data_IF_377167852995
#
_entry.id   IF_377167852995
#
_cell.length_a   1.000
_cell.length_b   1.000
_cell.length_c   1.000
_cell.angle_alpha   90.00
_cell.angle_beta   90.00
_cell.angle_gamma   90.00
#
_symmetry.space_group_name_H-M   'P 1'
#
loop_
_entity.id
_entity.type
_entity.pdbx_description
1 polymer ?
#
# COMPACT_ATOMS: atom_id res chain seq x y z
N UNK A 1 68.60 53.96 -62.58
CA UNK A 1 67.97 54.93 -63.26
C UNK A 1 66.51 54.53 -64.02
N UNK A 2 65.34 55.25 -63.93
CA UNK A 2 64.18 55.30 -64.32
C UNK A 2 63.30 55.25 -63.00
N UNK A 3 62.21 56.28 -62.12
CA UNK A 3 62.30 57.45 -62.76
C UNK A 3 60.38 57.12 -63.46
N UNK A 4 60.00 57.84 -62.34
CA UNK A 4 58.25 58.31 -63.16
C UNK A 4 56.93 57.21 -62.07
N UNK A 5 56.47 57.87 -60.96
CA UNK A 5 55.56 59.14 -61.32
C UNK A 5 53.97 59.14 -60.85
N UNK A 6 53.42 59.84 -59.69
CA UNK A 6 52.20 59.88 -59.20
C UNK A 6 51.89 59.25 -57.99
N UNK A 7 51.21 59.89 -57.18
CA UNK A 7 50.35 61.14 -57.18
C UNK A 7 50.58 61.70 -55.41
N UNK A 8 50.60 62.72 -55.36
CA UNK A 8 49.53 63.62 -54.78
C UNK A 8 48.50 63.45 -53.88
N UNK A 9 48.30 63.41 -52.76
CA UNK A 9 48.17 65.13 -52.01
C UNK A 9 48.02 65.08 -50.38
N UNK A 10 48.59 64.49 -49.62
CA UNK A 10 48.96 66.22 -48.63
C UNK A 10 47.69 65.98 -47.39
N UNK A 11 48.36 66.12 -46.42
CA UNK A 11 47.82 66.82 -44.68
C UNK A 11 46.80 66.08 -43.71
N UNK A 12 47.10 65.34 -42.57
CA UNK A 12 47.96 66.48 -41.54
C UNK A 12 46.84 67.24 -40.87
N UNK A 13 46.16 66.88 -39.55
CA UNK A 13 45.94 67.93 -38.92
C UNK A 13 44.52 68.46 -37.90
N UNK A 14 44.43 67.52 -36.90
CA UNK A 14 43.72 68.12 -35.54
C UNK A 14 42.36 68.28 -35.37
N UNK A 15 42.28 68.16 -34.02
CA UNK A 15 41.01 68.76 -33.50
C UNK A 15 39.41 68.12 -33.49
N UNK A 16 38.65 68.03 -32.62
CA UNK A 16 38.69 68.55 -31.09
C UNK A 16 37.10 67.53 -30.95
N UNK A 17 37.06 67.29 -29.72
CA UNK A 17 36.32 66.89 -28.50
C UNK A 17 34.27 67.32 -29.35
N UNK A 18 33.62 66.04 -29.32
CA UNK A 18 32.17 66.01 -29.18
C UNK A 18 31.38 64.90 -28.27
N UNK A 19 31.50 64.58 -27.03
CA UNK A 19 30.78 64.32 -26.39
C UNK A 19 28.84 65.21 -26.87
N UNK A 20 28.57 64.52 -27.52
CA UNK A 20 27.15 64.16 -27.83
C UNK A 20 26.05 62.97 -26.90
N UNK A 21 25.97 63.42 -25.94
CA UNK A 21 24.54 62.29 -25.24
C UNK A 21 23.66 62.69 -25.75
N UNK A 22 22.70 61.88 -26.56
CA UNK A 22 21.40 62.20 -27.48
C UNK A 22 20.34 61.49 -26.35
N UNK A 23 19.76 62.68 -25.43
CA UNK A 23 18.61 62.30 -24.55
C UNK A 23 17.33 62.00 -25.18
N UNK A 24 16.77 60.65 -25.33
CA UNK A 24 15.92 60.81 -25.98
C UNK A 24 14.69 60.33 -25.43
N UNK A 25 13.75 61.46 -24.94
CA UNK A 25 12.83 61.50 -24.43
C UNK A 25 11.52 60.88 -25.19
N UNK A 26 11.75 59.41 -25.36
CA UNK A 26 10.62 59.14 -25.77
C UNK A 26 10.13 58.33 -24.62
N UNK A 27 8.84 58.54 -24.71
CA UNK A 27 7.85 57.56 -24.29
C UNK A 27 7.45 56.05 -23.98
N UNK A 28 7.92 55.45 -23.20
CA UNK A 28 8.35 53.63 -23.53
C UNK A 28 7.07 53.25 -24.15
N UNK A 29 6.50 52.93 -24.78
CA UNK A 29 5.69 52.59 -25.59
C UNK A 29 5.39 50.96 -23.98
N UNK A 30 3.96 51.32 -23.20
CA UNK A 30 3.43 50.07 -22.59
C UNK A 30 2.73 49.36 -23.35
N UNK A 31 3.49 48.04 -23.78
CA UNK A 31 2.57 47.12 -23.87
C UNK A 31 1.81 46.84 -23.01
N UNK A 32 0.50 47.01 -22.80
CA UNK A 32 -0.67 46.88 -22.26
C UNK A 32 -0.34 45.13 -22.55
N UNK A 33 0.43 44.06 -22.02
CA UNK A 33 -0.27 42.88 -22.00
C UNK A 33 -1.33 42.65 -21.15
N UNK A 34 -2.77 42.89 -22.33
CA UNK A 34 -3.45 42.35 -21.90
C UNK A 34 -3.05 40.22 -21.85
N UNK A 35 -3.85 40.06 -20.97
CA UNK A 35 -3.89 38.54 -20.80
C UNK A 35 -4.22 37.52 -21.75
N UNK A 36 -3.64 37.58 -23.01
CA UNK A 36 -3.74 36.82 -24.02
C UNK A 36 -3.58 35.54 -23.06
N UNK A 37 -5.06 34.64 -23.43
CA UNK A 37 -5.28 33.64 -23.39
C UNK A 37 -3.66 32.77 -23.71
N UNK A 38 -3.08 32.31 -22.59
CA UNK A 38 -2.17 31.38 -22.97
C UNK A 38 -2.76 30.38 -23.97
N UNK A 39 -2.74 30.24 -25.20
CA UNK A 39 -3.26 28.87 -25.59
C UNK A 39 -2.59 27.99 -25.08
N UNK A 40 -3.03 26.89 -24.08
CA UNK A 40 -2.56 25.78 -23.56
C UNK A 40 -2.21 25.02 -24.33
N UNK A 41 -0.46 24.77 -24.44
CA UNK A 41 0.18 23.91 -25.25
C UNK A 41 -0.49 22.72 -25.11
N UNK A 42 -0.91 22.31 -26.65
CA UNK A 42 -1.61 21.39 -26.59
C UNK A 42 -0.95 20.07 -25.65
N UNK A 43 -1.20 19.68 -24.48
CA UNK A 43 -1.12 19.00 -23.58
C UNK A 43 -0.51 17.53 -24.70
N UNK A 44 0.68 17.50 -24.90
CA UNK A 44 1.06 15.85 -25.60
C UNK A 44 -0.38 14.84 -25.17
N UNK A 45 -1.04 14.69 -26.06
CA UNK A 45 -2.42 13.63 -25.40
C UNK A 45 -1.35 12.72 -24.53
N UNK A 46 -1.54 12.05 -23.45
CA UNK A 46 -0.76 11.01 -22.17
C UNK A 46 -1.12 9.92 -23.44
N UNK A 47 -0.38 9.17 -23.70
CA UNK A 47 -0.54 7.68 -24.68
C UNK A 47 -1.48 7.19 -24.10
N UNK A 48 -2.55 6.88 -24.52
CA UNK A 48 -3.49 6.29 -24.33
C UNK A 48 -3.23 4.64 -23.98
N UNK A 49 -3.47 4.65 -22.85
CA UNK A 49 -3.13 3.44 -21.97
C UNK A 49 -3.93 2.38 -22.12
N UNK A 50 -3.16 1.35 -22.81
CA UNK A 50 -3.72 0.28 -22.63
C UNK A 50 -4.36 -0.37 -21.34
N UNK A 51 -5.77 -0.14 -20.61
CA UNK A 51 -6.37 -0.44 -20.00
C UNK A 51 -6.44 -1.95 -19.80
N UNK A 52 -6.12 -2.50 -18.77
CA UNK A 52 -6.62 -4.38 -18.35
C UNK A 52 -7.59 -4.05 -18.42
N UNK A 53 -8.27 -4.93 -19.73
CA UNK A 53 -10.01 -4.99 -20.10
C UNK A 53 -9.85 -6.25 -19.57
N UNK A 54 -11.33 -5.86 -18.70
CA UNK A 54 -11.57 -7.32 -18.15
C UNK A 54 -11.66 -8.32 -18.97
N UNK A 55 -11.21 -9.68 -18.43
CA UNK A 55 -11.56 -10.64 -20.01
C UNK A 55 -12.96 -11.37 -19.88
N UNK A 56 -13.83 -11.45 -20.71
CA UNK A 56 -14.93 -12.00 -21.00
C UNK A 56 -14.95 -13.86 -21.48
N UNK A 57 -13.52 -13.99 -22.02
CA UNK A 57 -13.23 -15.01 -21.86
C UNK A 57 -12.89 -16.57 -21.02
N UNK A 58 -12.49 -15.69 -19.40
CA UNK A 58 -11.96 -16.33 -18.40
C UNK A 58 -10.46 -16.32 -18.87
N UNK A 59 -9.90 -16.09 -19.91
CA UNK A 59 -8.18 -16.23 -20.15
C UNK A 59 -7.98 -15.16 -20.30
N UNK A 60 -6.77 -14.78 -20.55
CA UNK A 60 -5.99 -13.65 -20.52
C UNK A 60 -4.43 -13.82 -20.90
N UNK A 61 -4.46 -13.13 -22.19
CA UNK A 61 -2.97 -13.24 -22.32
C UNK A 61 -1.43 -12.08 -21.97
N UNK A 62 -1.44 -12.53 -21.15
CA UNK A 62 -0.25 -11.88 -20.59
C UNK A 62 0.63 -11.00 -21.52
N UNK A 63 0.27 -9.34 -21.40
CA UNK A 63 0.40 -8.49 -22.15
C UNK A 63 2.16 -7.57 -21.26
N UNK A 64 2.94 -7.24 -21.76
CA UNK A 64 4.23 -6.40 -21.44
C UNK A 64 3.79 -5.02 -20.93
N UNK A 65 3.91 -5.47 -19.60
CA UNK A 65 4.00 -4.60 -18.30
C UNK A 65 2.60 -4.84 -17.25
N UNK A 66 1.78 -6.31 -17.79
CA UNK A 66 1.23 -7.17 -16.99
C UNK A 66 1.81 -7.67 -16.00
N UNK A 67 0.86 -7.72 -14.60
CA UNK A 67 1.50 -8.48 -13.60
C UNK A 67 0.32 -8.73 -13.01
N UNK A 68 0.36 -10.20 -12.39
CA UNK A 68 -0.62 -11.03 -11.77
C UNK A 68 -1.65 -10.46 -10.74
N UNK A 69 -1.09 -9.44 -10.33
CA UNK A 69 -1.80 -8.56 -9.07
C UNK A 69 -2.81 -7.39 -10.27
N UNK A 70 -2.52 -7.01 -11.22
CA UNK A 70 -2.64 -5.87 -12.21
C UNK A 70 -4.37 -6.61 -12.64
N UNK A 71 -3.87 -7.82 -13.19
CA UNK A 71 -4.41 -8.87 -13.98
C UNK A 71 -5.90 -8.91 -13.32
N UNK A 72 -5.70 -9.57 -12.37
CA UNK A 72 -6.69 -10.10 -11.11
C UNK A 72 -7.25 -8.83 -10.19
N UNK A 73 -6.62 -7.92 -10.04
CA UNK A 73 -7.33 -6.86 -9.78
C UNK A 73 -8.71 -6.07 -11.03
N UNK A 74 -7.97 -6.05 -11.78
CA UNK A 74 -8.71 -5.93 -13.10
C UNK A 74 -10.22 -6.67 -12.93
N UNK A 75 -10.07 -7.47 -13.53
CA UNK A 75 -10.82 -8.55 -13.34
C UNK A 75 -12.06 -9.15 -12.07
N UNK A 76 -11.52 -8.41 -11.02
CA UNK A 76 -11.98 -8.59 -9.92
C UNK A 76 -11.91 -9.78 -9.30
N UNK A 77 -10.55 -10.37 -9.18
CA UNK A 77 -10.33 -11.96 -8.65
C UNK A 77 -9.29 -11.51 -7.56
N UNK A 78 -9.00 -12.72 -6.60
CA UNK A 78 -7.70 -12.68 -5.99
C UNK A 78 -6.94 -13.08 -6.56
N UNK A 79 -5.38 -12.56 -6.84
CA UNK A 79 -4.35 -12.56 -7.53
C UNK A 79 -3.76 -14.32 -7.05
N UNK A 80 -4.03 -15.16 -5.66
CA UNK A 80 -3.29 -16.20 -5.36
C UNK A 80 -4.51 -17.48 -5.85
N UNK A 81 -6.23 -16.73 -6.02
CA UNK A 81 -6.39 -18.04 -7.10
C UNK A 81 -6.03 -18.10 -8.16
N UNK A 82 -6.63 -17.03 -9.05
CA UNK A 82 -5.58 -17.28 -10.33
C UNK A 82 -4.01 -17.81 -10.25
N UNK A 83 -3.19 -17.45 -9.32
CA UNK A 83 -1.92 -18.35 -8.98
C UNK A 83 -2.12 -19.99 -9.44
N UNK A 84 -2.77 -20.20 -8.25
CA UNK A 84 -3.39 -21.52 -8.07
C UNK A 84 -4.16 -22.39 -9.21
N UNK A 85 -5.35 -21.72 -9.62
CA UNK A 85 -5.25 -22.24 -11.41
C UNK A 85 -4.69 -22.58 -11.87
N UNK A 86 -3.89 -21.85 -12.17
CA UNK A 86 -2.50 -21.64 -13.26
C UNK A 86 -1.10 -22.41 -12.50
N UNK A 87 -1.06 -22.87 -11.59
CA UNK A 87 0.38 -23.56 -10.78
C UNK A 87 1.67 -22.89 -10.75
N UNK A 88 0.88 -21.67 -10.37
CA UNK A 88 1.95 -20.59 -10.46
C UNK A 88 2.58 -20.96 -9.16
N UNK A 89 4.18 -20.75 -9.50
CA UNK A 89 4.98 -21.11 -8.07
C UNK A 89 4.86 -19.77 -6.93
N UNK A 90 4.72 -18.36 -8.20
CA UNK A 90 5.10 -17.27 -7.42
C UNK A 90 4.42 -16.24 -8.45
N UNK A 91 3.67 -15.02 -7.46
CA UNK A 91 2.96 -14.52 -8.46
C UNK A 91 3.87 -13.23 -9.26
N UNK A 92 4.86 -13.07 -8.99
CA UNK A 92 5.87 -12.53 -9.98
C UNK A 92 6.29 -13.21 -10.84
N UNK A 93 6.03 -14.50 -10.92
CA UNK A 93 6.52 -15.17 -12.22
C UNK A 93 5.78 -15.53 -13.36
N UNK A 94 5.41 -14.40 -14.10
CA UNK A 94 4.45 -14.26 -15.67
C UNK A 94 5.33 -13.93 -16.49
N UNK A 95 5.07 -14.61 -18.03
CA UNK A 95 5.79 -14.16 -19.27
C UNK A 95 5.03 -13.59 -19.68
N UNK A 96 5.38 -12.92 -20.61
CA UNK A 96 4.32 -12.11 -21.45
C UNK A 96 4.19 -13.24 -23.25
N UNK A 97 2.78 -12.86 -22.88
CA UNK A 97 2.27 -14.20 -24.37
C UNK A 97 1.93 -15.41 -23.44
N UNK A 98 1.84 -15.56 -22.25
CA UNK A 98 1.60 -16.71 -21.21
C UNK A 98 -0.13 -16.04 -21.20
N UNK A 99 -0.58 -17.53 -21.49
CA UNK A 99 -2.36 -17.21 -21.39
C UNK A 99 -2.30 -17.50 -19.89
N UNK A 100 -3.22 -16.90 -19.48
CA UNK A 100 -3.55 -17.02 -17.84
C UNK A 100 -5.10 -17.54 -17.80
N UNK A 101 -5.73 -18.33 -17.32
CA UNK A 101 -7.00 -18.82 -16.88
C UNK A 101 -7.15 -17.83 -15.70
N UNK A 102 -8.46 -17.32 -15.45
CA UNK A 102 -8.89 -16.39 -14.65
C UNK A 102 -10.48 -17.07 -14.24
N UNK A 103 -10.77 -18.35 -15.02
CA UNK A 103 -11.64 -18.97 -14.45
C UNK A 103 -11.83 -20.33 -13.34
N UNK A 104 -12.47 -20.74 -12.14
CA UNK A 104 -11.86 -22.38 -11.55
C UNK A 104 -11.79 -23.03 -12.23
N UNK A 105 -10.75 -24.02 -12.45
CA UNK A 105 -11.35 -25.46 -13.31
C UNK A 105 -12.24 -26.01 -12.73
N UNK A 106 -12.59 -26.75 -13.26
CA UNK A 106 -13.50 -27.82 -13.09
C UNK A 106 -13.34 -28.85 -11.95
N UNK A 107 -13.93 -28.54 -10.87
CA UNK A 107 -13.41 -29.17 -9.80
C UNK A 107 -13.09 -28.23 -8.45
N UNK A 108 -12.80 -27.00 -8.73
CA UNK A 108 -12.51 -25.81 -8.18
C UNK A 108 -14.03 -25.76 -7.09
N UNK A 109 -14.06 -25.57 -6.04
CA UNK A 109 -15.02 -25.50 -5.51
C UNK A 109 -14.89 -23.85 -5.55
N UNK A 110 -15.77 -23.27 -6.13
CA UNK A 110 -16.32 -21.59 -6.36
C UNK A 110 -16.99 -21.34 -4.64
N UNK A 111 -16.10 -20.97 -4.11
CA UNK A 111 -17.04 -20.21 -2.76
C UNK A 111 -17.92 -19.16 -2.87
N UNK A 112 -18.81 -19.39 -3.55
CA UNK A 112 -20.34 -19.05 -3.81
C UNK A 112 -20.47 -18.97 -2.23
N UNK A 113 -20.75 -17.87 -1.23
CA UNK A 113 -21.56 -17.50 0.01
C UNK A 113 -22.48 -19.05 -0.29
N UNK A 114 -22.54 -19.79 0.51
CA UNK A 114 -23.90 -19.98 0.68
C UNK A 114 -24.88 -18.64 1.53
N UNK A 115 -25.81 -18.36 0.70
CA UNK A 115 -26.39 -16.99 1.72
C UNK A 115 -26.84 -17.59 3.42
N UNK A 116 -26.75 -16.55 4.24
CA UNK A 116 -26.49 -16.42 5.74
C UNK A 116 -27.56 -17.49 6.26
N UNK A 117 -26.86 -19.05 6.29
CA UNK A 117 -28.00 -19.51 7.01
C UNK A 117 -27.45 -19.41 8.28
N UNK A 118 -28.22 -19.23 9.53
CA UNK A 118 -27.86 -18.83 10.58
C UNK A 118 -27.48 -20.19 10.89
N UNK A 119 -25.99 -19.96 11.43
CA UNK A 119 -25.05 -20.12 12.62
C UNK A 119 -25.51 -21.66 13.00
N UNK A 120 -24.83 -22.85 12.72
CA UNK A 120 -25.58 -24.00 13.44
C UNK A 120 -25.66 -23.49 15.18
N UNK A 121 -26.79 -23.66 15.72
CA UNK A 121 -26.43 -23.64 17.19
C UNK A 121 -26.06 -24.83 17.93
N UNK A 122 -25.11 -24.43 18.40
CA UNK A 122 -24.16 -25.55 19.05
C UNK A 122 -25.03 -25.76 20.53
N UNK A 123 -25.88 -26.77 20.28
CA UNK A 123 -26.39 -27.53 22.08
C UNK A 123 -25.54 -27.95 22.21
N UNK A 124 -25.50 -27.74 23.62
CA UNK A 124 -24.20 -28.04 24.50
C UNK A 124 -24.05 -29.84 24.59
N UNK A 125 -22.97 -30.25 23.97
CA UNK A 125 -22.80 -31.57 24.60
C UNK A 125 -22.90 -31.34 25.84
N UNK A 126 -23.48 -32.32 26.50
CA UNK A 126 -23.67 -32.90 27.70
C UNK A 126 -22.80 -33.93 28.27
N UNK A 127 -21.90 -33.04 28.94
CA UNK A 127 -20.19 -33.93 29.50
C UNK A 127 -20.93 -34.86 30.31
N UNK A 128 -19.73 -36.07 29.61
CA UNK A 128 -20.13 -37.41 30.66
C UNK A 128 -19.37 -36.93 31.70
N UNK A 129 -19.69 -37.59 33.14
CA UNK A 129 -18.91 -37.42 34.45
C UNK A 129 -17.84 -37.55 33.93
N UNK A 130 -16.66 -36.92 34.48
CA UNK A 130 -15.27 -36.68 34.38
C UNK A 130 -15.19 -37.42 35.43
N UNK A 131 -14.52 -38.75 35.36
CA UNK A 131 -13.73 -39.45 36.86
C UNK A 131 -12.63 -38.77 37.43
N UNK A 132 -13.03 -38.01 38.43
CA UNK A 132 -11.63 -37.24 38.77
C UNK A 132 -10.55 -38.19 39.98
N UNK A 133 -9.95 -38.73 39.66
CA UNK A 133 -8.89 -39.31 40.00
C UNK A 133 -7.75 -39.09 39.72
N UNK A 134 -6.44 -39.38 40.63
CA UNK A 134 -6.47 -39.26 41.32
C UNK A 134 -6.12 -37.80 42.28
N UNK A 135 -7.15 -36.96 43.45
CA UNK A 135 -6.65 -35.57 43.87
C UNK A 135 -5.15 -35.94 44.77
N UNK A 136 -4.10 -34.99 44.21
CA UNK A 136 -2.54 -34.82 44.88
C UNK A 136 -3.56 -34.25 46.49
N UNK A 137 -3.51 -35.06 47.64
CA UNK A 137 -3.61 -34.67 48.53
C UNK A 137 -1.91 -33.73 49.15
N UNK A 138 -2.69 -32.59 49.45
CA UNK A 138 -1.02 -31.92 49.99
C UNK A 138 -1.53 -32.36 51.57
N UNK A 139 -0.48 -33.25 51.78
CA UNK A 139 -0.06 -33.73 52.90
C UNK A 139 0.99 -32.09 54.06
N UNK A 140 0.04 -31.79 55.08
CA UNK A 140 1.05 -31.15 55.80
C UNK A 140 2.49 -31.75 56.00
N UNK A 141 3.48 -31.04 56.11
CA UNK A 141 4.86 -30.78 56.53
C UNK A 141 5.00 -31.33 58.07
N UNK A 142 5.20 -32.68 57.76
CA UNK A 142 5.97 -33.80 59.04
C UNK A 142 6.79 -34.77 58.75
N UNK A 143 8.13 -35.07 59.69
CA UNK A 143 8.93 -35.96 59.58
C UNK A 143 8.83 -36.89 58.87
N UNK A 144 7.43 -37.78 59.23
CA UNK A 144 7.28 -38.84 58.94
C UNK A 144 6.91 -38.62 57.53
N UNK A 145 6.20 -37.79 57.26
CA UNK A 145 5.41 -38.05 55.52
C UNK A 145 6.72 -37.64 54.82
N UNK A 146 7.54 -36.41 55.19
CA UNK A 146 9.04 -36.18 54.11
C UNK A 146 9.69 -37.30 54.24
N UNK A 147 9.64 -38.56 54.95
CA UNK A 147 10.70 -39.65 54.75
C UNK A 147 9.87 -40.86 53.89
N UNK A 148 8.39 -40.39 53.80
CA UNK A 148 7.91 -41.57 52.93
C UNK A 148 8.13 -41.17 51.13
N UNK A 149 8.35 -39.93 50.65
CA UNK A 149 8.56 -38.91 49.87
C UNK A 149 10.09 -39.08 49.36
N UNK A 150 10.76 -39.21 50.30
CA UNK A 150 12.18 -39.05 50.10
C UNK A 150 12.86 -40.93 49.93
N UNK A 151 12.26 -41.45 50.11
CA UNK A 151 12.63 -43.03 49.67
C UNK A 151 13.42 -43.46 48.57
N UNK A 152 14.60 -43.69 48.13
CA UNK A 152 15.66 -43.59 47.45
C UNK A 152 15.45 -44.08 45.94
N UNK A 153 15.69 -42.94 44.95
CA UNK A 153 15.99 -43.26 43.49
C UNK A 153 17.28 -43.51 43.43
N UNK A 154 17.53 -44.72 42.41
CA UNK A 154 19.07 -45.18 41.82
C UNK A 154 19.81 -43.91 41.24
N UNK A 155 21.16 -43.74 42.25
CA UNK A 155 21.86 -42.09 41.47
C UNK A 155 22.83 -43.40 40.12
N UNK A 156 23.03 -42.32 39.25
CA UNK A 156 23.83 -42.65 38.10
C UNK A 156 25.31 -41.29 38.78
N UNK A 157 26.23 -42.05 38.22
CA UNK A 157 27.27 -40.75 38.91
C UNK A 157 28.09 -39.76 37.86
N UNK A 158 28.69 -38.69 38.72
CA UNK A 158 28.94 -37.61 38.05
C UNK A 158 30.36 -37.39 37.67
N UNK A 159 30.33 -36.25 36.41
CA UNK A 159 31.61 -35.62 36.02
C UNK A 159 31.23 -34.19 35.33
N UNK A 160 31.88 -33.86 34.51
CA UNK A 160 32.49 -32.87 35.42
C UNK A 160 32.15 -31.23 35.51
N UNK A 161 32.51 -29.90 35.94
CA UNK A 161 32.15 -28.47 36.25
C UNK A 161 32.95 -28.17 35.34
N UNK A 162 33.08 -27.15 34.31
CA UNK A 162 33.27 -25.52 33.50
C UNK A 162 32.15 -25.05 32.79
N UNK A 163 32.00 -23.67 32.98
CA UNK A 163 33.31 -22.43 33.26
C UNK A 163 31.67 -21.56 33.76
N UNK A 164 32.13 -20.61 34.70
CA UNK A 164 31.62 -19.32 35.04
C UNK A 164 31.65 -18.01 34.45
N UNK A 165 31.13 -17.73 33.71
CA UNK A 165 31.74 -16.19 33.32
C UNK A 165 31.32 -14.60 34.34
N UNK A 166 32.55 -14.31 34.69
CA UNK A 166 32.45 -13.12 35.34
C UNK A 166 30.84 -11.97 35.14
N UNK A 167 30.75 -11.08 36.12
CA UNK A 167 30.01 -10.29 36.37
C UNK A 167 30.15 -9.38 35.51
N UNK A 168 29.30 -8.75 34.48
CA UNK A 168 29.84 -7.10 33.93
C UNK A 168 29.14 -6.03 34.78
N UNK A 169 29.35 -5.30 35.14
CA UNK A 169 28.36 -3.81 35.90
C UNK A 169 27.24 -3.46 35.20
N UNK A 170 26.62 -2.78 35.77
CA UNK A 170 25.00 -2.77 35.64
C UNK A 170 25.41 -1.44 34.74
N UNK A 171 24.89 -1.79 33.31
CA UNK A 171 24.23 -0.22 32.63
C UNK A 171 23.02 0.13 32.73
N UNK A 172 22.28 1.37 32.83
CA UNK A 172 20.93 1.51 33.59
C UNK A 172 20.38 1.24 31.78
N UNK A 173 19.21 -0.45 32.49
CA UNK A 173 18.04 -0.88 31.80
C UNK A 173 17.55 0.00 30.44
N UNK A 174 17.74 -0.04 29.65
CA UNK A 174 16.46 1.31 28.87
C UNK A 174 16.02 0.57 28.41
N UNK A 175 15.13 0.91 28.32
CA UNK A 175 13.05 0.44 28.37
C UNK A 175 12.96 -0.56 27.53
N UNK A 176 12.47 -1.87 27.74
CA UNK A 176 11.99 -2.78 26.69
C UNK A 176 10.83 -1.89 25.47
N UNK A 177 11.08 -1.98 24.60
CA UNK A 177 10.21 -1.65 23.79
C UNK A 177 8.86 -2.81 24.11
N UNK A 178 7.85 -1.49 24.11
CA UNK A 178 6.44 -1.61 24.41
C UNK A 178 6.13 -2.77 23.27
N UNK A 179 6.03 -4.25 24.31
CA UNK A 179 5.79 -5.41 23.26
C UNK A 179 4.46 -5.37 22.64
N UNK A 180 4.18 -5.81 21.21
CA UNK A 180 3.07 -5.61 20.59
C UNK A 180 1.63 -6.13 21.42
N UNK A 181 1.02 -5.13 21.68
CA UNK A 181 -0.16 -5.23 22.27
C UNK A 181 -1.44 -6.19 21.97
N UNK A 182 -1.12 -7.37 22.25
CA UNK A 182 -2.11 -8.77 21.54
C UNK A 182 -3.16 -7.97 22.22
N UNK A 183 -3.87 -7.33 21.18
CA UNK A 183 -5.07 -6.70 20.66
C UNK A 183 -5.79 -7.94 19.77
N UNK A 184 -6.69 -8.99 20.36
CA UNK A 184 -7.24 -9.85 19.62
C UNK A 184 -7.82 -9.09 18.68
N UNK A 185 -7.78 -10.26 17.35
CA UNK A 185 -9.03 -10.14 16.57
C UNK A 185 -10.57 -10.57 17.24
N UNK A 186 -11.49 -9.62 16.66
CA UNK A 186 -12.99 -10.11 16.38
C UNK A 186 -13.45 -9.34 16.53
N UNK A 187 -13.68 -7.91 15.50
CA UNK A 187 -14.81 -7.84 14.60
C UNK A 187 -14.62 -6.87 13.12
N UNK A 188 -14.33 -6.90 12.04
CA UNK A 188 -14.59 -6.07 10.73
C UNK A 188 -15.87 -5.04 10.99
N UNK A 189 -16.58 -4.95 12.25
CA UNK A 189 -17.64 -4.18 12.42
C UNK A 189 -17.56 -2.73 12.31
N UNK A 190 -16.36 -2.30 12.48
CA UNK A 190 -16.21 -0.39 12.52
C UNK A 190 -14.64 -0.43 11.67
N UNK A 191 -15.28 0.04 10.53
CA UNK A 191 -13.96 0.23 9.55
C UNK A 191 -14.12 2.16 9.80
N UNK A 192 -12.74 2.54 9.84
CA UNK A 192 -12.40 4.09 9.91
C UNK A 192 -12.28 4.70 8.29
N UNK A 193 -12.28 5.95 8.37
CA UNK A 193 -11.78 6.84 7.12
C UNK A 193 -10.68 6.39 7.40
N UNK A 194 -10.49 6.29 5.86
CA UNK A 194 -8.90 6.52 5.64
C UNK A 194 -8.30 7.79 5.40
N UNK A 195 -9.21 8.71 5.39
CA UNK A 195 -8.62 10.00 5.64
C UNK A 195 -9.90 10.95 5.57
N UNK A 196 -9.19 12.10 6.72
CA UNK A 196 -10.06 13.47 6.95
C UNK A 196 -9.66 14.32 5.41
N UNK A 197 -10.77 14.39 4.75
CA UNK A 197 -11.06 15.10 3.06
C UNK A 197 -12.67 15.32 2.57
N UNK A 198 -12.68 16.10 1.97
CA UNK A 198 -13.84 16.32 1.30
C UNK A 198 -14.00 14.97 -0.03
N UNK A 199 -15.52 14.45 0.19
CA UNK A 199 -15.80 13.54 -1.38
C UNK A 199 -16.11 14.37 -2.25
N UNK A 200 -15.21 13.51 -3.01
CA UNK A 200 -14.98 14.56 -4.56
C UNK A 200 -15.78 13.49 -5.55
N UNK A 201 -15.85 12.19 -5.16
CA UNK A 201 -16.42 11.44 -6.00
C UNK A 201 -16.67 10.10 -5.37
N UNK A 202 -17.94 9.83 -5.78
CA UNK A 202 -18.82 8.89 -5.39
C UNK A 202 -18.95 7.36 -6.10
N UNK A 203 -18.92 5.93 -5.64
CA UNK A 203 -19.20 4.52 -6.22
C UNK A 203 -20.03 5.03 -7.52
N UNK A 204 -19.72 4.27 -8.70
CA UNK A 204 -20.42 4.04 -10.00
C UNK A 204 -20.56 5.46 -10.56
N UNK A 205 -19.80 6.75 -9.95
CA UNK A 205 -19.94 7.99 -10.58
C UNK A 205 -18.87 7.65 -11.82
N UNK A 206 -19.20 7.91 -12.78
CA UNK A 206 -18.51 8.07 -14.26
C UNK A 206 -18.07 6.22 -14.45
N UNK A 207 -18.66 5.62 -13.81
CA UNK A 207 -17.75 4.16 -14.05
C UNK A 207 -17.09 3.76 -12.50
N UNK A 208 -16.48 4.60 -12.40
CA UNK A 208 -15.78 4.10 -10.67
C UNK A 208 -16.22 3.21 -10.05
N UNK A 209 -15.01 2.59 -9.56
CA UNK A 209 -15.29 1.16 -8.49
C UNK A 209 -14.57 1.57 -7.25
N UNK A 210 -15.17 2.75 -6.46
CA UNK A 210 -14.42 3.56 -5.26
C UNK A 210 -15.21 5.03 -5.20
N UNK A 211 -14.45 5.44 -4.11
CA UNK A 211 -14.62 7.36 -3.74
C UNK A 211 -13.25 7.58 -3.94
N UNK A 212 -13.70 8.99 -4.68
CA UNK A 212 -12.60 9.99 -4.53
C UNK A 212 -12.49 10.70 -3.13
N UNK A 213 -11.13 10.84 -2.50
CA UNK A 213 -11.33 12.11 -1.20
C UNK A 213 -10.21 13.17 -1.48
N UNK A 214 -10.73 14.24 -1.35
CA UNK A 214 -9.90 15.36 -1.55
C UNK A 214 -9.34 15.83 -0.47
N UNK A 215 -8.04 16.45 -0.52
CA UNK A 215 -7.55 16.37 0.73
C UNK A 215 -5.93 17.23 0.23
N UNK A 216 -4.74 17.77 1.14
CA UNK A 216 -3.49 18.25 0.94
C UNK A 216 -2.60 17.16 0.46
N UNK A 217 -1.40 17.77 -0.17
CA UNK A 217 -0.62 16.58 -0.61
C UNK A 217 0.75 16.10 0.47
N UNK A 218 0.61 14.80 1.01
CA UNK A 218 1.08 14.55 1.94
C UNK A 218 0.47 14.16 2.86
N UNK A 219 -1.09 14.23 3.44
CA UNK A 219 -2.00 13.86 4.38
C UNK A 219 -1.57 12.72 4.65
N UNK A 220 -1.66 12.13 6.00
CA UNK A 220 -1.29 10.90 6.11
C UNK A 220 -2.54 9.69 5.67
N UNK A 221 -2.39 8.69 4.86
CA UNK A 221 -3.67 7.70 5.03
C UNK A 221 -3.40 6.92 5.46
N UNK A 222 -4.58 6.18 6.12
CA UNK A 222 -4.39 5.38 7.51
C UNK A 222 -5.38 3.73 6.68
N UNK A 223 -4.96 2.87 7.69
CA UNK A 223 -5.22 1.64 7.46
C UNK A 223 -6.75 1.66 7.86
N UNK A 224 -7.98 1.34 6.86
CA UNK A 224 -9.62 1.22 7.58
C UNK A 224 -9.54 0.47 8.45
N UNK A 225 -8.86 -0.87 8.69
CA UNK A 225 -9.32 -1.74 9.26
C UNK A 225 -8.05 -2.68 9.33
N UNK A 226 -7.73 -3.72 10.57
CA UNK A 226 -6.68 -4.64 10.72
C UNK A 226 -6.52 -5.62 9.33
N UNK A 227 -5.45 -5.64 8.99
CA UNK A 227 -5.11 -6.69 8.16
C UNK A 227 -3.51 -6.72 7.47
N UNK A 228 -3.34 -7.38 6.44
CA UNK A 228 -2.55 -8.16 6.02
C UNK A 228 -1.81 -7.13 4.66
N UNK A 229 -0.79 -6.68 4.30
CA UNK A 229 -0.28 -5.89 3.23
C UNK A 229 -0.21 -6.67 2.02
N UNK A 230 -1.33 -6.80 1.19
CA UNK A 230 -1.12 -7.95 0.11
C UNK A 230 -0.35 -6.96 -1.35
N UNK A 231 -0.10 -6.13 -1.55
CA UNK A 231 0.77 -5.21 -2.68
C UNK A 231 0.84 -4.42 -2.19
N UNK A 232 2.41 -3.63 -2.57
CA UNK A 232 2.55 -2.50 -2.06
C UNK A 232 3.54 -1.62 -3.55
N UNK A 233 3.28 -0.69 -4.34
CA UNK A 233 3.72 -0.32 -5.39
C UNK A 233 2.90 0.58 -6.34
N UNK A 234 3.89 0.72 -7.62
CA UNK A 234 2.70 1.63 -9.09
C UNK A 234 2.99 0.49 -10.01
N UNK A 235 3.10 -0.84 -10.14
CA UNK A 235 3.04 -1.48 -10.93
C UNK A 235 1.49 -1.78 -11.37
N UNK A 236 0.29 -1.57 -10.85
CA UNK A 236 -0.91 -1.29 -11.17
C UNK A 236 -1.05 -0.11 -11.82
N UNK A 237 -1.35 -0.21 -13.57
CA UNK A 237 -1.19 1.26 -13.85
C UNK A 237 -3.52 1.87 -13.81
N UNK A 238 -3.37 3.31 -13.79
CA UNK A 238 -4.82 3.81 -13.17
C UNK A 238 -4.87 3.99 -11.63
N UNK A 239 -3.74 3.32 -11.37
CA UNK A 239 -3.90 3.56 -9.63
C UNK A 239 -2.63 4.73 -9.47
N UNK A 240 -1.26 4.36 -9.90
CA UNK A 240 -0.42 5.37 -9.76
C UNK A 240 0.00 4.18 -8.52
N UNK A 241 0.85 5.08 -7.16
CA UNK A 241 1.15 3.83 -6.17
C UNK A 241 -0.10 3.69 -5.23
N UNK A 242 -0.16 2.23 -5.46
CA UNK A 242 -1.17 1.83 -4.80
C UNK A 242 -0.33 0.19 -3.44
N UNK A 243 -1.16 0.50 -2.46
CA UNK A 243 -1.63 -0.18 -1.66
C UNK A 243 -2.81 -0.87 -1.53
N UNK A 244 -2.46 -2.30 -1.40
CA UNK A 244 -3.76 -2.91 -1.08
C UNK A 244 -3.40 -3.75 0.08
N UNK A 245 -4.52 -3.90 1.34
CA UNK A 245 -4.60 -4.93 2.12
C UNK A 245 -5.82 -5.44 2.37
N UNK A 246 -5.11 -6.53 2.61
CA UNK A 246 -6.33 -8.10 2.93
C UNK A 246 -6.86 -8.23 4.55
N UNK A 247 -8.26 -8.08 4.46
CA UNK A 247 -8.82 -7.86 6.11
C UNK A 247 -9.73 -9.19 6.26
N UNK A 248 -10.05 -9.40 7.40
CA UNK A 248 -10.82 -10.71 7.30
C UNK A 248 -12.35 -10.61 6.59
N UNK A 249 -12.94 -11.91 6.31
CA UNK A 249 -14.31 -11.65 5.71
C UNK A 249 -13.39 -11.90 4.22
N UNK A 250 -12.69 -12.56 3.30
CA UNK A 250 -12.98 -11.67 2.33
C UNK A 250 -12.56 -10.49 1.91
N UNK A 251 -12.57 -9.53 2.67
CA UNK A 251 -12.28 -8.37 2.49
C UNK A 251 -11.09 -7.77 1.72
N UNK A 252 -10.92 -6.60 0.83
CA UNK A 252 -9.80 -5.75 -0.01
C UNK A 252 -10.09 -4.14 0.74
N UNK A 253 -9.21 -3.88 0.64
CA UNK A 253 -9.07 -2.13 0.62
C UNK A 253 -7.59 -2.01 -0.29
N UNK A 254 -8.17 -1.07 -1.07
CA UNK A 254 -7.01 -0.61 -2.04
C UNK A 254 -7.02 1.15 -1.69
N UNK A 255 -5.79 1.42 -1.22
CA UNK A 255 -5.44 3.08 -1.13
C UNK A 255 -4.38 3.59 -2.40
N UNK A 256 -5.26 4.15 -3.41
CA UNK A 256 -4.29 4.83 -4.99
C UNK A 256 -3.99 6.05 -4.77
N UNK A 257 -3.47 6.74 -5.49
CA UNK A 257 -2.71 7.77 -5.86
C UNK A 257 -1.99 8.42 -4.95
N UNK A 258 -1.25 7.96 -3.97
CA UNK A 258 -0.19 7.83 -2.57
C UNK A 258 0.99 8.58 -3.37
N UNK A 259 1.77 9.54 -2.95
CA UNK A 259 2.57 10.82 -2.95
C UNK A 259 3.93 9.19 -2.51
N UNK A 260 3.47 8.78 -1.09
CA UNK A 260 4.51 7.66 -0.66
C UNK A 260 4.02 6.54 0.15
N UNK A 261 4.45 5.39 -0.06
CA UNK A 261 4.17 4.24 0.92
C UNK A 261 4.80 4.09 2.09
N UNK A 262 4.50 3.58 3.09
CA UNK A 262 5.47 3.90 4.37
C UNK A 262 5.41 1.88 4.95
N UNK A 263 4.45 1.49 4.30
CA UNK A 263 4.57 -0.14 4.23
C UNK A 263 4.79 -1.15 3.63
N UNK A 264 5.29 -2.53 3.69
CA UNK A 264 5.68 -2.80 2.54
C UNK A 264 4.86 -4.26 2.13
N UNK A 265 4.92 -5.01 1.22
CA UNK A 265 3.99 -6.38 0.82
C UNK A 265 4.47 -7.43 1.79
N UNK A 266 3.44 -7.96 2.07
CA UNK A 266 3.81 -8.57 3.95
C UNK A 266 3.94 -8.27 5.27
N UNK A 267 3.47 -6.73 5.37
CA UNK A 267 3.63 -6.30 6.63
C UNK A 267 1.99 -6.29 6.99
N UNK A 268 2.05 -6.89 8.28
CA UNK A 268 0.68 -6.32 9.35
C UNK A 268 0.07 -5.24 9.57
N UNK A 269 -0.73 -5.06 9.26
CA UNK A 269 -1.34 -3.42 9.46
C UNK A 269 -2.45 -3.10 10.39
N UNK A 270 -2.72 -2.64 11.54
CA UNK A 270 -4.01 -2.22 12.73
C UNK A 270 -4.98 -1.17 11.79
N UNK A 271 -5.87 -0.96 12.04
CA UNK A 271 -7.48 -0.14 12.39
C UNK A 271 -6.36 1.23 12.58
N UNK A 272 -6.50 2.42 11.57
CA UNK A 272 -6.20 3.45 11.80
C UNK A 272 -4.35 3.73 11.53
N UNK A 273 -3.89 2.61 11.86
CA UNK A 273 -2.18 2.55 11.72
C UNK A 273 -2.13 3.93 10.26
N UNK A 274 -1.04 4.61 10.16
CA UNK A 274 -0.57 4.93 9.03
C UNK A 274 0.39 4.18 8.07
N UNK A 275 -0.12 4.14 6.71
CA UNK A 275 0.00 3.45 6.07
C UNK A 275 0.76 3.66 4.96
N UNK A 276 0.38 4.98 4.85
CA UNK A 276 1.01 5.84 2.79
C UNK A 276 0.83 7.53 3.38
N UNK A 277 1.11 7.81 2.70
CA UNK A 277 0.65 9.89 2.20
C UNK A 277 0.32 9.77 1.11
N UNK A 278 -0.94 10.74 0.73
CA UNK A 278 -1.65 11.23 0.01
C UNK A 278 -0.79 12.42 -0.89
N UNK A 279 -1.03 11.80 -2.34
CA UNK A 279 -0.53 12.53 -3.60
C UNK A 279 -1.37 12.82 -4.36
N UNK A 280 -0.86 12.83 -5.82
CA UNK A 280 -1.61 12.60 -7.08
C UNK A 280 -0.87 11.94 -8.05
N UNK A 281 -0.02 10.32 -7.56
CA UNK A 281 0.66 10.03 -8.52
C UNK A 281 -0.66 9.14 -9.25
N UNK A 282 -0.20 10.01 -11.22
CA UNK A 282 -1.07 8.91 -11.60
C UNK A 282 -2.67 9.55 -12.15
N UNK A 283 -3.19 10.85 -11.34
CA UNK A 283 -4.39 11.13 -10.86
C UNK A 283 -4.18 12.92 -11.48
N UNK A 284 -5.11 13.28 -11.99
CA UNK A 284 -5.51 14.96 -12.39
C UNK A 284 -5.10 15.85 -11.01
N UNK A 285 -5.36 15.26 -9.98
CA UNK A 285 -5.07 16.42 -8.79
C UNK A 285 -4.96 15.34 -7.37
N UNK A 286 -4.58 16.19 -6.61
CA UNK A 286 -4.16 15.69 -4.81
C UNK A 286 -5.62 15.26 -4.48
N UNK A 287 -5.67 13.32 -4.44
CA UNK A 287 -6.66 12.73 -3.49
C UNK A 287 -6.38 11.39 -3.50
N UNK A 288 -7.09 10.81 -2.44
CA UNK A 288 -6.66 9.19 -2.21
C UNK A 288 -8.28 8.84 -3.15
N UNK A 289 -7.98 7.81 -3.88
CA UNK A 289 -9.11 6.73 -4.33
C UNK A 289 -8.98 5.55 -3.57
N UNK A 290 -10.03 5.50 -3.18
CA UNK A 290 -10.24 4.73 -2.21
C UNK A 290 -11.43 3.29 -2.42
N UNK A 291 -10.78 1.98 -2.34
CA UNK A 291 -11.83 0.79 -2.85
C UNK A 291 -12.24 -0.30 -1.91
N UNK A 292 -13.43 -0.93 -1.66
CA UNK A 292 -13.99 -1.65 -1.14
C UNK A 292 -13.91 -3.03 -1.77
N UNK A 293 -13.45 -4.13 -1.73
CA UNK A 293 -13.62 -5.66 -2.22
C UNK A 293 -13.69 -6.29 -1.60
N UNK A 294 -14.74 -7.16 -2.25
CA UNK A 294 -15.17 -8.39 -1.44
C UNK A 294 -15.50 -9.90 -2.47
N UNK A 295 -14.40 -10.89 -2.44
CA UNK A 295 -14.14 -11.96 -3.59
C UNK A 295 -13.70 -11.03 -4.84
N UNK A 296 -13.15 -9.77 -4.43
CA UNK A 296 -12.53 -9.05 -5.79
C UNK A 296 -13.56 -8.37 -6.24
N UNK A 297 -15.04 -8.43 -6.16
CA UNK A 297 -16.35 -7.66 -6.67
C UNK A 297 -16.10 -6.44 -5.59
N UNK A 298 -15.77 -5.24 -6.34
CA UNK A 298 -15.88 -3.84 -6.08
C UNK A 298 -17.35 -3.36 -5.15
N UNK A 299 -17.20 -2.95 -3.94
CA UNK A 299 -18.13 -2.68 -3.28
C UNK A 299 -18.77 -0.73 -3.13
N UNK A 300 -19.60 -0.64 -2.89
CA UNK A 300 -19.79 0.81 -2.39
C UNK A 300 -18.58 0.62 -1.24
N UNK A 301 -18.26 2.24 -0.98
CA UNK A 301 -17.21 1.78 0.21
C UNK A 301 -18.20 2.90 1.27
N UNK A 302 -19.16 3.53 1.13
CA UNK A 302 -19.98 4.61 2.03
C UNK A 302 -20.86 3.60 2.79
N UNK A 303 -21.17 2.98 2.38
CA UNK A 303 -21.99 1.26 2.91
C UNK A 303 -21.30 0.76 4.52
N UNK A 304 -20.24 0.81 4.22
CA UNK A 304 -19.37 0.11 5.33
C UNK A 304 -18.75 1.19 6.03
N UNK A 305 -18.65 2.50 5.61
CA UNK A 305 -17.70 3.26 6.41
C UNK A 305 -18.61 4.11 7.36
N UNK A 306 -18.38 4.66 8.40
CA UNK A 306 -19.43 5.34 9.58
C UNK A 306 -19.67 6.50 8.94
N UNK A 307 -20.85 7.19 8.91
CA UNK A 307 -21.02 8.20 8.43
C UNK A 307 -20.79 9.98 9.23
N UNK A 308 -19.80 10.38 8.37
CA UNK A 308 -19.51 11.79 8.91
C UNK A 308 -19.99 12.14 9.19
N UNK A 309 -19.59 13.32 10.61
CA UNK A 309 -20.50 14.05 11.45
C UNK A 309 -20.00 15.54 11.54
#
# INVERSE_FOLDING_TARGET
MNGAAGCRAVWLGMMLLGLAGCTSTGMAPVDERSPAHRAAKPESARPATSQIAPSTNGLHTVQRGDTLYAIAFANGLDYREIAIWNQLESADRILVGQVLRLTPPAGAVEIKPLDDEPAPSARPLTDPPVLREPQAQLLTYSAANWAQVSGARPATPPAPAAASPTPAAPVPAAAPPPAPATSAATSVDTWLWPVDGTLIGRFGAAGGKGIDIAGARNTPVRAVAGGKVVYSGSGLRGYGRLLIVKHAGEFLSAYAHNETILVKEGDMVTAGQKIALMGDSDADRVKLHFEIRRYGKPLDPLTYLPERS
#
